data_IF_363995119341
#
_entry.id   IF_363995119341
#
_cell.length_a   1.000
_cell.length_b   1.000
_cell.length_c   1.000
_cell.angle_alpha   90.00
_cell.angle_beta   90.00
_cell.angle_gamma   90.00
#
_symmetry.space_group_name_H-M   'P 1'
#
loop_
_entity.id
_entity.type
_entity.pdbx_description
1 polymer ?
#
# COMPACT_ATOMS: atom_id res chain seq x y z
N UNK A 1 -7.64 2.17 14.10
CA UNK A 1 -7.14 3.47 13.72
C UNK A 1 -6.11 3.15 13.09
N UNK A 2 -5.84 3.58 12.01
CA UNK A 2 -4.51 3.49 11.03
C UNK A 2 -3.43 4.39 11.44
N UNK A 3 -2.33 4.05 11.43
CA UNK A 3 -1.11 5.05 12.27
C UNK A 3 -0.61 5.26 10.36
N UNK A 4 -0.16 6.53 10.49
CA UNK A 4 0.59 7.55 9.27
C UNK A 4 2.21 6.97 9.63
N UNK A 5 2.50 6.50 8.25
CA UNK A 5 3.75 6.00 7.95
C UNK A 5 4.80 7.25 8.00
N UNK A 6 4.60 8.74 7.79
CA UNK A 6 5.16 9.81 7.56
C UNK A 6 4.66 10.70 8.31
N UNK A 7 4.75 11.94 9.10
CA UNK A 7 4.32 12.68 9.83
C UNK A 7 3.38 13.83 8.32
N UNK A 8 2.23 13.99 8.81
CA UNK A 8 2.05 14.95 7.78
C UNK A 8 0.84 16.24 8.58
N UNK A 9 -0.19 16.68 8.00
CA UNK A 9 -0.90 18.34 8.89
C UNK A 9 -1.66 17.45 9.70
N UNK A 10 -2.04 16.31 9.88
CA UNK A 10 -2.92 15.96 11.44
C UNK A 10 -2.38 15.79 12.71
N UNK A 11 -1.33 16.27 12.62
CA UNK A 11 -0.09 16.22 13.94
C UNK A 11 -0.07 14.48 14.61
N UNK A 12 -0.55 13.67 14.19
CA UNK A 12 -0.42 12.50 15.01
C UNK A 12 0.83 11.98 14.91
N UNK A 13 1.53 11.18 15.58
CA UNK A 13 2.81 10.67 15.57
C UNK A 13 3.12 9.32 14.80
N UNK A 14 3.69 9.69 14.04
CA UNK A 14 3.92 8.58 12.52
C UNK A 14 4.67 7.81 12.86
N UNK A 15 4.78 6.24 12.26
CA UNK A 15 4.84 5.41 12.74
C UNK A 15 6.77 5.48 12.65
N UNK A 16 7.04 6.06 11.61
CA UNK A 16 8.88 6.66 11.80
C UNK A 16 9.20 6.93 13.30
N UNK A 17 8.51 7.71 13.45
CA UNK A 17 9.11 8.12 15.20
C UNK A 17 8.91 7.13 16.16
N UNK A 18 7.89 6.40 15.77
CA UNK A 18 7.95 5.21 16.88
C UNK A 18 8.84 4.14 16.83
N UNK A 19 9.57 4.12 15.40
CA UNK A 19 10.34 2.93 15.05
C UNK A 19 11.89 4.07 15.39
N UNK A 20 11.84 5.15 15.17
CA UNK A 20 13.25 5.63 15.55
C UNK A 20 13.61 5.71 17.10
N UNK A 21 12.45 5.85 18.26
CA UNK A 21 12.28 5.45 19.50
C UNK A 21 12.89 4.36 19.75
N UNK A 22 11.58 3.23 18.99
CA UNK A 22 12.15 1.70 19.24
C UNK A 22 14.04 1.63 18.89
N UNK A 23 14.54 2.11 17.63
CA UNK A 23 15.71 2.06 17.39
C UNK A 23 16.52 2.42 19.03
N UNK A 24 16.46 3.43 19.02
CA UNK A 24 17.46 4.39 19.69
C UNK A 24 17.43 3.46 20.78
N UNK A 25 16.25 3.00 21.75
CA UNK A 25 16.44 1.65 22.67
C UNK A 25 16.95 0.42 22.70
N UNK A 26 16.42 -0.17 21.58
CA UNK A 26 17.08 -1.39 21.12
C UNK A 26 18.48 -1.32 21.09
N UNK A 27 19.35 -0.25 20.27
CA UNK A 27 20.95 -0.02 20.23
C UNK A 27 21.29 0.53 21.54
N UNK A 28 20.68 1.13 21.79
CA UNK A 28 21.06 2.18 23.73
C UNK A 28 22.14 3.46 22.58
N UNK A 29 21.34 3.70 21.27
CA UNK A 29 22.17 4.95 20.82
C UNK A 29 22.05 6.39 21.78
N UNK A 30 23.07 6.73 22.32
CA UNK A 30 22.87 8.64 22.69
C UNK A 30 22.53 9.25 22.45
N UNK A 31 22.90 9.14 20.95
CA UNK A 31 22.31 10.54 19.42
C UNK A 31 20.77 10.46 19.46
N UNK A 32 20.68 11.37 18.22
CA UNK A 32 19.83 10.68 17.29
C UNK A 32 19.80 10.18 16.73
N UNK A 33 18.72 9.16 16.26
CA UNK A 33 18.47 7.97 15.18
C UNK A 33 18.00 8.27 14.11
N UNK A 34 19.08 8.27 12.47
CA UNK A 34 18.44 8.23 11.64
C UNK A 34 17.49 7.08 11.09
N UNK A 35 16.12 7.06 10.79
CA UNK A 35 15.50 6.44 9.59
C UNK A 35 14.55 7.43 8.71
N UNK A 36 15.33 6.63 7.30
CA UNK A 36 14.70 7.72 5.86
C UNK A 36 13.81 6.71 5.63
N UNK A 37 12.49 7.08 5.63
CA UNK A 37 10.93 6.35 4.70
C UNK A 37 11.27 6.36 3.36
N UNK A 38 11.60 4.49 3.03
CA UNK A 38 11.60 4.57 1.44
C UNK A 38 10.03 4.56 0.43
N UNK A 39 8.76 3.93 1.15
CA UNK A 39 8.01 4.36 0.85
C UNK A 39 6.59 4.53 1.97
N UNK A 40 5.52 4.52 1.50
CA UNK A 40 4.30 4.52 2.32
C UNK A 40 3.26 3.65 1.96
N UNK A 41 2.57 3.14 3.01
CA UNK A 41 0.79 3.04 3.37
C UNK A 41 -0.46 4.08 3.11
N UNK A 42 -0.88 4.27 2.53
CA UNK A 42 -2.35 5.12 2.71
C UNK A 42 -2.48 4.72 4.50
N UNK A 43 -2.88 5.58 4.93
CA UNK A 43 -3.68 5.60 6.50
C UNK A 43 -4.23 4.63 6.78
N UNK A 44 -5.47 3.89 6.00
CA UNK A 44 -6.23 2.78 6.12
C UNK A 44 -5.84 1.26 6.15
N UNK A 45 -5.28 1.12 5.00
CA UNK A 45 -4.32 -0.43 5.05
C UNK A 45 -3.40 -0.57 5.98
N UNK A 46 -3.06 -2.10 6.16
CA UNK A 46 -2.19 -2.18 6.95
C UNK A 46 -0.99 -3.08 5.93
N UNK A 47 -0.09 -3.50 6.98
CA UNK A 47 1.34 -4.48 5.99
C UNK A 47 2.35 -4.39 6.07
N UNK A 48 3.54 -4.05 5.06
CA UNK A 48 4.43 -4.29 5.09
C UNK A 48 5.18 -3.07 4.89
N UNK A 49 5.68 -2.03 5.61
CA UNK A 49 6.82 -1.14 5.28
C UNK A 49 7.98 -1.25 5.62
N UNK A 50 8.81 -0.64 4.69
CA UNK A 50 10.20 -0.82 4.81
C UNK A 50 10.79 0.24 4.87
N UNK A 51 11.58 0.97 6.12
CA UNK A 51 12.56 1.61 6.31
C UNK A 51 14.14 1.74 6.21
N UNK A 52 15.02 2.76 5.85
CA UNK A 52 16.31 2.61 5.71
C UNK A 52 17.08 2.94 6.87
N UNK A 53 17.74 2.38 8.05
CA UNK A 53 18.72 2.89 8.95
C UNK A 53 19.58 3.67 8.70
N UNK A 54 20.14 3.87 7.40
CA UNK A 54 21.37 4.40 6.86
C UNK A 54 20.51 5.50 5.76
N UNK A 55 21.25 6.86 5.90
CA UNK A 55 21.29 7.55 4.72
C UNK A 55 21.72 7.21 2.92
N UNK A 56 22.35 5.92 3.45
CA UNK A 56 23.68 5.40 2.08
C UNK A 56 22.21 4.24 1.53
N UNK A 57 21.56 3.78 2.77
CA UNK A 57 20.98 2.48 2.19
C UNK A 57 19.33 3.16 1.89
N UNK A 58 19.05 4.42 1.79
CA UNK A 58 17.63 5.23 2.02
C UNK A 58 18.16 5.28 -0.46
N UNK A 59 18.99 5.89 -0.28
CA UNK A 59 19.69 6.48 -1.51
C UNK A 59 19.39 5.15 -2.03
N UNK A 60 20.28 4.26 -2.14
CA UNK A 60 19.90 2.67 -2.44
C UNK A 60 18.65 2.34 -3.02
N UNK A 61 18.09 2.46 -1.49
CA UNK A 61 16.43 2.01 -1.66
C UNK A 61 15.54 2.66 -2.87
N UNK A 62 15.53 3.81 -2.51
CA UNK A 62 15.08 5.09 -3.50
C UNK A 62 15.50 4.79 -4.89
N UNK A 63 16.51 4.37 -5.10
CA UNK A 63 16.75 3.92 -6.71
C UNK A 63 16.15 2.80 -7.62
N UNK A 64 16.05 1.80 -6.35
CA UNK A 64 15.30 0.12 -6.71
C UNK A 64 13.69 0.61 -6.44
N UNK A 65 13.09 1.55 -5.89
CA UNK A 65 11.88 1.54 -5.60
C UNK A 65 11.48 2.46 -6.99
N UNK A 66 12.16 3.24 -7.93
CA UNK A 66 12.08 4.10 -9.01
C UNK A 66 12.09 3.35 -10.07
N UNK A 67 13.31 2.03 -9.69
CA UNK A 67 13.15 0.92 -10.87
C UNK A 67 12.38 -0.55 -10.24
N UNK A 68 10.97 0.21 -11.07
CA UNK A 68 10.23 -1.39 -10.83
C UNK A 68 10.47 -3.02 -10.76
N UNK A 69 10.97 -3.06 -11.88
CA UNK A 69 11.79 -4.49 -12.19
C UNK A 69 12.80 -4.99 -10.77
N UNK A 70 13.34 -4.10 -10.07
CA UNK A 70 13.89 -4.11 -8.67
C UNK A 70 12.77 -4.54 -7.49
N UNK A 71 11.77 -4.12 -7.64
CA UNK A 71 11.07 -4.31 -6.47
C UNK A 71 9.98 -4.62 -6.18
N UNK A 72 9.49 -5.91 -6.22
CA UNK A 72 8.13 -6.87 -6.59
C UNK A 72 7.09 -5.79 -4.81
N UNK A 73 6.12 -5.92 -5.37
CA UNK A 73 4.96 -5.69 -4.12
C UNK A 73 3.66 -6.08 -4.33
N UNK A 74 3.44 -6.95 -3.88
CA UNK A 74 1.87 -7.78 -3.36
C UNK A 74 1.35 -7.34 -2.28
N UNK A 75 -0.31 -7.25 -2.28
CA UNK A 75 -1.45 -6.79 -1.94
C UNK A 75 -2.43 -7.69 -1.89
N UNK A 76 -2.81 -7.98 -0.91
CA UNK A 76 -4.72 -8.42 -0.61
C UNK A 76 -5.19 -7.80 -0.52
N UNK A 77 -6.53 -7.54 -1.03
CA UNK A 77 -7.89 -6.65 -0.93
C UNK A 77 -9.08 -7.84 -0.66
N UNK A 78 -10.08 -7.51 -0.11
CA UNK A 78 -11.07 -8.64 0.26
C UNK A 78 -12.07 -7.29 -0.70
N UNK A 79 -12.96 -7.54 -1.71
CA UNK A 79 -14.09 -6.96 -2.11
C UNK A 79 -15.68 -7.56 -2.09
N UNK A 80 -16.36 -6.88 -1.97
CA UNK A 80 -17.64 -7.32 -1.68
C UNK A 80 -18.06 -7.56 -3.10
N UNK A 81 -17.72 -7.47 -4.18
CA UNK A 81 -18.20 -8.26 -5.40
C UNK A 81 -17.40 -8.88 -5.98
N UNK A 82 -18.30 -10.03 -7.24
CA UNK A 82 -17.19 -11.11 -8.02
C UNK A 82 -16.49 -10.25 -8.77
N UNK A 83 -15.33 -10.56 -9.12
CA UNK A 83 -14.43 -9.86 -9.96
C UNK A 83 -14.68 -10.29 -11.67
N UNK A 84 -14.62 -9.52 -12.50
CA UNK A 84 -15.48 -10.26 -13.58
C UNK A 84 -14.09 -11.17 -14.56
N UNK A 85 -13.40 -11.63 -14.08
CA UNK A 85 -12.19 -12.75 -14.42
C UNK A 85 -11.88 -13.43 -12.99
N UNK A 86 -11.19 -14.43 -12.92
CA UNK A 86 -10.13 -14.63 -12.37
C UNK A 86 -8.66 -14.58 -11.80
N UNK A 87 -8.50 -13.45 -13.00
CA UNK A 87 -7.35 -12.50 -13.31
C UNK A 87 -8.04 -11.58 -14.31
N UNK A 88 -6.56 -10.56 -14.10
CA UNK A 88 -6.54 -9.21 -14.86
C UNK A 88 -5.86 -8.50 -14.37
N UNK A 89 -5.92 -7.67 -15.57
CA UNK A 89 -4.69 -6.18 -15.64
C UNK A 89 -6.03 -4.82 -15.89
N UNK A 90 -5.24 -4.22 -14.64
CA UNK A 90 -6.52 -2.97 -14.57
C UNK A 90 -5.12 -2.25 -14.87
N UNK A 91 -5.70 -1.07 -16.65
CA UNK A 91 -5.01 -0.30 -16.83
C UNK A 91 -6.10 1.41 -17.16
N UNK A 92 -5.61 2.19 -15.83
CA UNK A 92 -6.40 3.20 -15.63
C UNK A 92 -5.87 4.87 -15.92
N UNK A 93 -6.11 5.66 -15.87
CA UNK A 93 -5.43 6.89 -15.79
C UNK A 93 -5.77 7.89 -14.34
N UNK A 94 -5.41 7.98 -13.64
CA UNK A 94 -5.45 8.47 -12.22
C UNK A 94 -5.16 10.28 -12.31
N UNK A 95 -5.83 10.71 -11.92
CA UNK A 95 -6.33 12.55 -11.56
C UNK A 95 -6.54 12.35 -9.86
N UNK A 96 -5.16 13.35 -9.35
CA UNK A 96 -5.20 13.27 -8.09
C UNK A 96 -6.57 14.74 -7.38
N UNK A 97 -7.68 14.45 -7.07
CA UNK A 97 -8.37 15.68 -5.95
C UNK A 97 -8.04 15.48 -4.70
N UNK A 98 -6.86 16.93 -4.80
CA UNK A 98 -6.29 16.91 -3.30
C UNK A 98 -7.14 17.51 -2.80
N UNK A 99 -8.18 18.33 -2.75
CA UNK A 99 -8.89 18.82 -1.74
C UNK A 99 -9.95 17.66 -1.21
N UNK A 100 -10.44 16.65 -1.73
CA UNK A 100 -10.87 15.20 -1.54
C UNK A 100 -10.10 14.46 -0.47
N UNK A 101 -8.81 14.69 -0.93
CA UNK A 101 -7.67 13.46 -0.97
C UNK A 101 -8.14 11.85 -1.35
N UNK A 102 -8.58 12.10 -2.66
CA UNK A 102 -9.04 11.07 -3.48
C UNK A 102 -8.42 11.08 -4.58
N UNK A 103 -8.04 9.77 -5.35
CA UNK A 103 -8.05 9.74 -6.82
C UNK A 103 -9.05 9.42 -7.30
N UNK A 104 -9.41 9.62 -8.30
CA UNK A 104 -10.34 9.16 -9.98
C UNK A 104 -9.73 8.46 -11.23
N UNK A 105 -10.05 7.72 -11.28
CA UNK A 105 -9.58 6.78 -12.19
C UNK A 105 -10.74 6.91 -13.46
N UNK A 106 -9.73 7.16 -14.79
CA UNK A 106 -10.27 7.51 -16.29
C UNK A 106 -9.50 6.13 -17.07
N UNK A 107 -10.60 5.80 -17.99
CA UNK A 107 -10.37 4.64 -18.81
C UNK A 107 -9.33 5.53 -19.99
N UNK A 108 -9.03 6.71 -20.29
CA UNK A 108 -8.12 7.50 -20.78
C UNK A 108 -7.75 8.72 -20.27
N UNK A 109 -6.48 8.50 -20.90
CA UNK A 109 -6.04 9.74 -20.76
C UNK A 109 -6.23 10.64 -20.70
N UNK A 110 -6.46 11.87 -19.56
CA UNK A 110 -6.61 13.24 -19.41
C UNK A 110 -5.66 13.97 -18.57
N UNK A 111 -6.15 15.29 -18.76
CA UNK A 111 -5.15 16.43 -18.35
C UNK A 111 -4.60 16.11 -16.59
N UNK A 112 -3.60 15.98 -16.72
CA UNK A 112 -2.82 16.06 -15.16
C UNK A 112 -2.87 14.31 -14.89
N UNK A 113 -3.53 13.18 -15.41
CA UNK A 113 -3.53 12.05 -15.03
C UNK A 113 -2.40 11.40 -15.17
N UNK A 114 -1.94 10.41 -14.64
CA UNK A 114 -0.96 9.46 -14.92
C UNK A 114 -1.32 7.89 -14.77
N UNK A 115 -0.71 7.10 -15.72
CA UNK A 115 -1.29 5.84 -15.96
C UNK A 115 -0.58 4.85 -15.00
N UNK A 116 -1.60 4.24 -14.36
CA UNK A 116 -1.57 3.39 -13.63
C UNK A 116 -1.91 1.64 -14.07
N UNK A 117 -1.09 1.10 -13.69
CA UNK A 117 -1.10 -0.72 -13.88
C UNK A 117 -0.92 -1.01 -12.92
N UNK A 118 -1.96 -2.29 -12.51
CA UNK A 118 -1.92 -3.27 -11.53
C UNK A 118 -2.35 -4.93 -11.88
N UNK A 119 -1.76 -5.64 -11.28
CA UNK A 119 -2.71 -7.25 -11.84
C UNK A 119 -3.34 -7.64 -11.04
N UNK A 120 -4.31 -8.37 -11.05
CA UNK A 120 -5.03 -8.89 -9.83
C UNK A 120 -5.58 -10.37 -10.17
N UNK A 121 -5.19 -11.12 -8.71
CA UNK A 121 -6.34 -12.69 -9.76
C UNK A 121 -7.01 -13.00 -8.23
N UNK A 122 -7.91 -13.47 -8.23
CA UNK A 122 -9.09 -14.33 -7.16
C UNK A 122 -8.38 -15.38 -6.50
N UNK A 123 -7.70 -15.23 -5.74
CA UNK A 123 -7.01 -16.40 -4.20
C UNK A 123 -8.82 -17.36 -3.98
N UNK A 124 -9.67 -16.42 -3.40
CA UNK A 124 -10.70 -17.19 -2.00
C UNK A 124 -11.70 -16.03 -2.64
N UNK A 125 -12.67 -17.00 -2.51
CA UNK A 125 -14.26 -16.85 -2.86
C UNK A 125 -14.81 -17.03 -0.95
N UNK A 126 -15.37 -16.29 -0.18
CA UNK A 126 -15.93 -16.59 0.47
C UNK A 126 -17.36 -16.02 0.43
N UNK A 127 -18.54 -16.71 1.81
CA UNK A 127 -19.65 -15.86 1.21
C UNK A 127 -20.26 -14.79 0.84
N UNK A 128 -20.00 -13.78 1.10
CA UNK A 128 -19.94 -12.15 0.69
C UNK A 128 -18.63 -11.65 -0.01
N UNK A 129 -17.35 -12.39 0.05
CA UNK A 129 -16.24 -11.64 -0.06
C UNK A 129 -15.33 -12.33 -0.95
N UNK A 130 -14.47 -11.21 -1.83
CA UNK A 130 -13.84 -12.24 -2.61
C UNK A 130 -12.46 -11.54 -2.02
N UNK A 131 -11.60 -12.48 -1.90
CA UNK A 131 -9.73 -12.46 -1.56
C UNK A 131 -9.05 -12.35 -3.28
N UNK A 132 -8.41 -10.72 -3.04
CA UNK A 132 -8.04 -10.79 -4.33
C UNK A 132 -6.41 -10.47 -4.18
N UNK A 133 -5.27 -11.24 -4.45
CA UNK A 133 -4.03 -10.78 -5.00
C UNK A 133 -3.79 -9.84 -6.06
N UNK A 134 -2.98 -9.07 -5.72
CA UNK A 134 -2.82 -7.88 -6.50
C UNK A 134 -1.16 -7.44 -6.58
N UNK A 135 -0.73 -7.59 -7.45
CA UNK A 135 0.67 -7.14 -8.16
C UNK A 135 0.82 -5.63 -8.77
N UNK A 136 1.39 -5.03 -7.87
CA UNK A 136 1.44 -3.16 -8.12
C UNK A 136 2.85 -2.72 -8.92
N UNK A 137 2.01 -2.90 -10.31
CA UNK A 137 3.22 -2.37 -11.68
C UNK A 137 3.40 -0.91 -11.29
N UNK A 138 2.13 -0.06 -11.03
CA UNK A 138 2.75 1.46 -10.82
C UNK A 138 2.21 1.77 -9.25
N UNK A 139 2.55 2.70 -8.64
CA UNK A 139 2.47 3.19 -6.95
C UNK A 139 2.01 4.34 -7.45
N UNK A 140 0.69 5.12 -7.48
CA UNK A 140 -0.03 6.14 -7.88
C UNK A 140 -0.98 6.24 -6.13
N UNK A 141 -1.10 7.36 -5.70
CA UNK A 141 -2.04 7.31 -4.67
C UNK A 141 -2.92 6.74 -5.07
N UNK A 142 -3.37 6.09 -3.87
CA UNK A 142 -5.05 5.58 -3.81
C UNK A 142 -5.01 4.45 -4.99
N UNK A 143 -3.93 4.22 -5.82
CA UNK A 143 -4.66 3.52 -6.60
C UNK A 143 -4.86 1.95 -7.07
N UNK A 144 -5.03 1.11 -6.03
CA UNK A 144 -5.29 0.10 -6.00
C UNK A 144 -7.08 0.08 -5.54
N UNK A 145 -7.03 1.43 -4.47
CA UNK A 145 -8.83 1.73 -4.17
C UNK A 145 -9.41 2.77 -5.20
N UNK A 146 -8.80 3.04 -6.32
CA UNK A 146 -9.56 3.95 -7.14
C UNK A 146 -9.46 2.94 -8.45
N UNK A 147 -8.80 2.04 -8.52
CA UNK A 147 -9.03 1.21 -9.78
C UNK A 147 -9.98 0.09 -9.36
N UNK A 148 -9.87 -0.56 -8.23
CA UNK A 148 -10.81 -1.58 -8.12
C UNK A 148 -12.17 -0.97 -8.09
N UNK A 149 -12.29 0.30 -7.52
CA UNK A 149 -13.66 0.99 -7.32
C UNK A 149 -14.40 1.17 -9.22
N UNK A 150 -13.66 1.62 -9.51
CA UNK A 150 -13.86 2.07 -11.01
C UNK A 150 -14.75 0.83 -11.74
N UNK A 151 -14.54 -0.48 -11.46
CA UNK A 151 -15.04 -1.57 -12.37
C UNK A 151 -15.87 -2.09 -11.05
N UNK A 152 -16.46 -1.48 -10.19
CA UNK A 152 -17.34 -2.09 -9.77
C UNK A 152 -16.76 -3.17 -8.43
N UNK A 153 -15.55 -3.33 -7.97
CA UNK A 153 -15.14 -3.92 -6.87
C UNK A 153 -14.71 -2.86 -5.54
N UNK A 154 -15.37 -2.66 -4.72
CA UNK A 154 -15.47 -1.85 -3.74
C UNK A 154 -14.86 -2.69 -2.00
N UNK A 155 -13.25 -2.30 -1.45
CA UNK A 155 -12.73 -2.84 -0.59
C UNK A 155 -13.55 -2.76 0.70
N UNK A 156 -13.93 -3.69 1.04
CA UNK A 156 -14.43 -4.03 2.14
C UNK A 156 -14.13 -2.67 3.63
N UNK A 157 -14.60 -1.61 3.93
CA UNK A 157 -14.50 -0.93 5.08
C UNK A 157 -13.93 0.10 4.27
N UNK A 158 -14.18 0.58 3.15
CA UNK A 158 -13.74 1.47 2.13
C UNK A 158 -14.71 2.72 1.55
N UNK A 159 -15.13 3.44 3.04
CA UNK A 159 -16.72 4.35 2.41
C UNK A 159 -16.07 5.07 1.39
N UNK A 160 -14.70 5.95 1.29
CA UNK A 160 -14.47 6.52 0.48
C UNK A 160 -14.21 6.26 -0.79
N UNK A 161 -14.15 4.95 -1.24
CA UNK A 161 -14.59 4.36 -2.52
C UNK A 161 -15.56 3.44 -2.59
N UNK A 162 -16.78 3.99 -1.87
CA UNK A 162 -17.77 2.90 -2.54
C UNK A 162 -18.33 1.85 -1.43
N UNK A 163 -17.64 1.45 -0.51
CA UNK A 163 -17.97 0.39 0.27
C UNK A 163 -19.36 1.23 1.38
N UNK A 164 -20.15 -0.07 1.44
CA UNK A 164 -21.24 0.36 2.28
C UNK A 164 -21.46 0.79 3.65
N UNK A 165 -20.59 -0.31 3.91
CA UNK A 165 -19.91 0.18 5.39
C UNK A 165 -18.46 0.23 5.78
N UNK A 166 -18.23 1.21 6.97
CA UNK A 166 -16.82 1.00 7.35
C UNK A 166 -16.43 -0.41 8.74
N UNK A 167 -15.67 -0.81 8.57
CA UNK A 167 -14.69 -1.75 9.52
C UNK A 167 -14.62 -0.99 10.69
N UNK A 168 -15.35 -2.25 12.02
CA UNK A 168 -15.20 -1.50 13.28
C UNK A 168 -13.97 -0.49 13.91
N UNK A 169 -12.75 -0.80 13.03
CA UNK A 169 -11.52 -0.18 13.35
C UNK A 169 -11.55 0.73 13.03
N UNK A 170 -12.43 1.40 11.66
CA UNK A 170 -11.93 2.38 10.82
C UNK A 170 -11.25 2.40 9.70
N UNK A 171 -10.23 0.86 9.78
CA UNK A 171 -9.77 0.80 8.75
C UNK A 171 -10.18 -0.10 7.50
N UNK A 172 -9.30 -0.56 6.30
CA UNK A 172 -10.02 -0.79 5.34
C UNK A 172 -9.21 -2.60 5.21
N UNK A 173 -9.86 -3.74 4.21
CA UNK A 173 -9.13 -4.61 4.26
C UNK A 173 -8.54 -4.45 3.03
N UNK A 174 -7.45 -3.91 2.95
CA UNK A 174 -6.70 -3.70 1.71
C UNK A 174 -5.02 -3.91 3.26
N UNK A 175 -4.26 -5.08 2.12
CA UNK A 175 -3.08 -5.25 3.01
C UNK A 175 -1.87 -5.14 2.17
N UNK A 176 -0.80 -4.22 2.53
CA UNK A 176 0.75 -5.04 1.50
C UNK A 176 0.93 -6.09 2.32
N UNK A 177 0.76 -7.23 1.83
CA UNK A 177 1.04 -8.70 2.41
C UNK A 177 2.62 -9.11 1.34
N UNK A 178 3.06 -8.99 1.04
CA UNK A 178 4.46 -9.31 0.30
C UNK A 178 5.51 -7.72 0.06
N UNK A 179 6.45 -7.96 0.24
CA UNK A 179 7.80 -6.75 -0.24
C UNK A 179 8.91 -7.93 -0.53
N UNK A 180 9.57 -7.70 -1.84
CA UNK A 180 10.80 -8.68 -2.27
C UNK A 180 11.51 -7.91 -2.97
N UNK A 181 13.04 -7.26 -2.63
CA UNK A 181 13.86 -6.59 -3.00
C UNK A 181 15.15 -7.28 -2.71
N UNK A 182 16.18 -6.29 -3.79
CA UNK A 182 17.49 -6.96 -3.66
C UNK A 182 18.32 -6.12 -2.22
N UNK A 183 19.09 -6.97 -1.28
CA UNK A 183 19.55 -6.54 0.00
C UNK A 183 20.50 -5.26 -0.92
N UNK A 184 20.20 -3.83 -0.11
CA UNK A 184 20.99 -2.74 -0.68
C UNK A 184 22.58 -2.67 -0.57
N UNK A 185 23.12 -3.55 0.33
CA UNK A 185 24.40 -4.22 0.88
C UNK A 185 24.92 -5.28 -0.01
N UNK A 186 24.36 -6.26 0.85
CA UNK A 186 24.76 -7.75 0.81
C UNK A 186 24.46 -8.39 -0.25
N UNK A 187 23.62 -7.29 -1.65
CA UNK A 187 22.97 -8.32 -2.99
C UNK A 187 22.24 -9.79 -2.79
N UNK A 188 21.44 -9.63 -1.56
CA UNK A 188 21.04 -11.15 -1.64
C UNK A 188 19.53 -10.60 -1.74
N UNK A 189 18.53 -11.42 -2.10
CA UNK A 189 16.94 -11.62 -1.99
C UNK A 189 16.69 -11.04 -0.63
N UNK A 190 15.55 -10.21 -0.64
CA UNK A 190 15.11 -10.23 0.43
C UNK A 190 13.43 -10.31 0.44
N UNK A 191 12.64 -11.47 1.11
CA UNK A 191 11.33 -11.17 1.48
C UNK A 191 10.56 -11.48 2.34
N UNK A 192 9.66 -10.98 2.68
CA UNK A 192 9.36 -10.56 3.40
C UNK A 192 7.38 -10.67 3.31
N UNK A 193 6.59 -11.35 3.83
CA UNK A 193 5.62 -11.61 4.10
C UNK A 193 4.92 -11.40 5.26
N UNK A 194 3.84 -11.00 5.48
CA UNK A 194 2.97 -10.59 6.72
C UNK A 194 1.50 -11.19 5.99
N UNK A 195 0.67 -11.78 6.89
CA UNK A 195 -0.84 -12.22 6.51
C UNK A 195 -1.46 -11.04 7.50
N UNK A 196 -2.81 -11.10 6.52
CA UNK A 196 -3.57 -9.98 7.60
C UNK A 196 -4.27 -10.47 8.63
N UNK A 197 -4.80 -9.95 9.67
CA UNK A 197 -4.97 -10.33 11.12
C UNK A 197 -6.89 -9.97 10.77
N UNK A 198 -7.40 -9.85 9.64
CA UNK A 198 -9.17 -9.97 9.14
C UNK A 198 -9.87 -11.15 9.69
N UNK A 199 -10.70 -10.53 10.05
CA UNK A 199 -11.70 -11.50 11.29
C UNK A 199 -12.93 -11.86 9.12
N UNK A 200 -12.87 -12.86 8.62
CA UNK A 200 -13.55 -13.19 7.57
C UNK A 200 -14.53 -13.90 8.30
N UNK A 201 -15.76 -13.02 8.12
CA UNK A 201 -16.84 -14.31 8.79
C UNK A 201 -18.10 -14.43 7.49
#
# INVERSE_FOLDING_TARGET
MGDIVQGDKTGDIPLSEVVKAYLKKKYNKPGEVFLGVVHRLDRPPTGVVLFAKTSKALARLNAMFANKEEVQKTYWALVDTAPPAEEGTLTHWLVRNEKQNKSVAHQKEVQHSKKAVLHYKLLKTYDRYYLLEIDLITGRHHQIRAQLAAIGLHIKGDLKYGAKRSNPDGGICLHAHSLCFLHPVKKENVSIEVAPNWQIS
#
